data_IF_706570952384
#
_entry.id   IF_706570952384
#
_cell.length_a   1.000
_cell.length_b   1.000
_cell.length_c   1.000
_cell.angle_alpha   90.00
_cell.angle_beta   90.00
_cell.angle_gamma   90.00
#
_symmetry.space_group_name_H-M   'P 1'
#
loop_
_entity.id
_entity.type
_entity.pdbx_description
1 polymer ?
#
# COMPACT_ATOMS: atom_id res chain seq x y z
N UNK A 1 12.98 3.88 -0.36
CA UNK A 1 13.35 5.40 0.17
C UNK A 1 13.04 6.37 -0.39
N UNK A 2 13.27 6.34 -1.71
CA UNK A 2 13.05 7.93 -2.21
C UNK A 2 11.41 8.37 -2.49
N UNK A 3 10.54 7.17 -2.82
CA UNK A 3 9.29 6.93 -2.89
C UNK A 3 8.57 7.87 -1.65
N UNK A 4 8.94 7.60 -0.49
CA UNK A 4 8.42 8.08 0.59
C UNK A 4 8.75 9.42 1.05
N UNK A 5 10.59 9.53 0.71
CA UNK A 5 11.24 11.19 0.91
C UNK A 5 10.55 12.03 -0.16
N UNK A 6 9.88 12.02 -1.28
CA UNK A 6 9.82 13.03 -1.99
C UNK A 6 8.09 13.22 -1.81
N UNK A 7 7.12 12.88 -1.43
CA UNK A 7 6.04 12.91 -1.02
C UNK A 7 5.74 13.04 0.45
N UNK A 8 7.03 13.63 1.57
CA UNK A 8 6.87 13.03 3.20
C UNK A 8 7.82 14.19 3.26
N UNK A 9 7.76 14.43 4.47
CA UNK A 9 9.36 14.49 5.47
C UNK A 9 9.92 14.16 6.08
N UNK A 10 9.58 12.55 6.06
CA UNK A 10 10.52 11.46 6.46
C UNK A 10 11.44 11.20 5.29
N UNK A 11 13.28 10.74 6.71
CA UNK A 11 14.36 11.07 5.44
C UNK A 11 14.84 9.99 6.31
N UNK A 12 15.54 9.11 5.17
CA UNK A 12 16.18 7.50 5.71
C UNK A 12 17.79 7.79 5.22
N UNK A 13 17.98 8.16 6.59
CA UNK A 13 19.73 8.39 6.46
C UNK A 13 20.19 7.11 7.18
N UNK A 14 21.54 6.71 5.93
CA UNK A 14 22.14 5.45 6.95
C UNK A 14 23.23 5.89 8.09
N UNK A 15 22.37 5.05 8.88
CA UNK A 15 23.22 5.40 10.40
C UNK A 15 24.33 4.89 10.63
N UNK A 16 25.25 5.60 11.14
CA UNK A 16 26.33 5.11 11.76
C UNK A 16 26.59 4.29 12.91
N UNK A 17 27.70 3.19 13.36
CA UNK A 17 28.18 2.75 13.93
C UNK A 17 27.58 3.11 15.79
N UNK A 18 27.53 3.85 16.10
CA UNK A 18 27.25 4.39 16.93
C UNK A 18 25.24 5.16 17.38
N UNK A 19 24.56 4.63 16.38
CA UNK A 19 22.95 4.59 16.34
C UNK A 19 23.01 3.51 16.85
N UNK A 20 22.26 3.70 17.79
CA UNK A 20 21.53 2.47 18.66
C UNK A 20 20.07 2.08 18.06
N UNK A 21 19.25 2.88 17.35
CA UNK A 21 18.28 2.65 17.40
C UNK A 21 18.31 2.54 15.84
N UNK A 22 18.15 1.58 14.92
CA UNK A 22 18.11 1.85 13.32
C UNK A 22 16.97 0.50 13.09
N UNK A 23 16.71 0.31 12.12
CA UNK A 23 16.13 -0.32 10.92
C UNK A 23 17.65 -1.46 10.21
N UNK A 24 17.70 -2.94 10.59
CA UNK A 24 18.56 -3.46 9.55
C UNK A 24 17.47 -4.40 8.92
N UNK A 25 18.13 -3.98 7.49
CA UNK A 25 17.61 -4.61 6.45
C UNK A 25 18.52 -5.77 6.19
N UNK A 26 17.61 -7.10 5.63
CA UNK A 26 18.58 -8.20 6.23
C UNK A 26 18.53 -9.34 4.94
N UNK A 27 18.45 -10.27 5.13
CA UNK A 27 17.49 -11.45 3.84
C UNK A 27 17.01 -12.26 4.70
N UNK A 28 15.47 -12.30 4.29
CA UNK A 28 14.53 -13.17 5.07
C UNK A 28 15.18 -14.43 4.71
N UNK A 29 14.71 -15.53 5.57
CA UNK A 29 14.86 -16.97 6.17
C UNK A 29 13.59 -17.65 5.73
N UNK A 30 12.64 -16.98 5.54
CA UNK A 30 11.60 -17.75 5.51
C UNK A 30 10.72 -17.23 4.05
N UNK A 31 11.58 -16.69 3.04
CA UNK A 31 11.02 -16.65 1.60
C UNK A 31 9.84 -15.77 1.56
N UNK A 32 9.48 -14.44 2.66
CA UNK A 32 8.28 -13.60 2.08
C UNK A 32 9.29 -12.22 2.60
N UNK A 33 8.68 -11.18 2.40
CA UNK A 33 9.05 -9.73 2.47
C UNK A 33 8.25 -9.57 4.03
N UNK A 34 8.65 -8.43 4.63
CA UNK A 34 8.06 -8.29 6.13
C UNK A 34 8.83 -7.38 7.22
N UNK A 35 8.64 -6.60 7.58
CA UNK A 35 9.00 -5.84 8.50
C UNK A 35 8.40 -5.55 10.08
N UNK A 36 9.48 -4.87 11.07
CA UNK A 36 8.88 -5.18 12.55
C UNK A 36 8.42 -3.70 12.78
N UNK A 37 6.93 -3.73 13.21
CA UNK A 37 5.72 -2.78 13.15
C UNK A 37 6.37 -1.46 14.21
N UNK A 38 6.59 -0.39 13.87
CA UNK A 38 6.65 1.20 14.31
C UNK A 38 7.80 1.09 15.26
N UNK A 39 7.92 2.41 15.81
CA UNK A 39 9.30 2.39 16.66
C UNK A 39 9.55 1.70 18.53
N UNK A 40 10.07 0.83 18.22
CA UNK A 40 10.70 0.09 19.44
C UNK A 40 11.81 0.43 20.43
N UNK A 41 12.91 0.82 19.66
CA UNK A 41 14.25 1.01 19.79
C UNK A 41 14.83 -0.08 19.67
N UNK A 42 16.40 0.52 19.66
CA UNK A 42 17.33 -1.33 19.48
C UNK A 42 17.05 -1.10 17.39
N UNK A 43 18.00 -2.50 17.71
CA UNK A 43 17.64 -2.91 16.38
C UNK A 43 16.52 -3.57 15.98
N UNK A 44 15.65 -2.52 15.09
CA UNK A 44 14.84 -3.88 14.01
C UNK A 44 15.12 -3.78 12.86
N UNK A 45 14.18 -5.22 12.47
CA UNK A 45 14.62 -5.93 11.14
C UNK A 45 13.56 -5.53 10.16
N UNK A 46 14.13 -5.46 9.23
CA UNK A 46 13.69 -5.10 7.47
C UNK A 46 13.72 -6.18 6.73
N UNK A 47 12.86 -7.43 6.55
CA UNK A 47 13.59 -8.58 6.13
C UNK A 47 12.97 -8.72 4.29
N UNK A 48 14.19 -9.11 3.61
CA UNK A 48 13.57 -8.89 1.59
C UNK A 48 13.99 -10.26 1.35
N UNK A 49 13.44 -11.42 0.81
CA UNK A 49 13.21 -12.46 0.47
C UNK A 49 14.33 -12.51 -1.07
N UNK A 50 15.86 -12.84 -1.21
CA UNK A 50 16.56 -12.88 -2.40
C UNK A 50 16.06 -13.73 -3.49
N UNK A 51 15.13 -14.74 -3.10
CA UNK A 51 14.27 -15.59 -3.67
C UNK A 51 13.05 -15.48 -4.72
N UNK A 52 12.85 -14.00 -4.08
CA UNK A 52 11.46 -13.10 -4.72
C UNK A 52 11.67 -12.08 -4.93
N UNK A 53 12.12 -11.93 -6.27
CA UNK A 53 12.66 -10.17 -7.03
C UNK A 53 11.76 -9.13 -6.55
N UNK A 54 9.97 -9.42 -6.74
CA UNK A 54 9.40 -8.71 -6.23
C UNK A 54 9.39 -8.03 -4.06
N UNK A 55 10.04 -8.44 -3.80
CA UNK A 55 10.89 -7.96 -2.42
C UNK A 55 11.42 -6.64 -2.81
N UNK A 56 12.31 -6.49 -3.68
CA UNK A 56 13.18 -5.78 -3.83
C UNK A 56 12.38 -4.53 -5.20
N UNK A 57 11.43 -4.57 -5.40
CA UNK A 57 10.31 -3.51 -6.21
C UNK A 57 10.51 -2.24 -5.12
N UNK A 58 10.50 -1.00 -5.88
CA UNK A 58 10.57 -0.23 -4.69
C UNK A 58 9.74 0.70 -3.91
N UNK A 59 8.05 -0.05 -4.31
CA UNK A 59 7.15 0.30 -4.03
C UNK A 59 6.94 -0.64 -2.93
N UNK A 60 6.85 -2.28 -2.91
CA UNK A 60 7.08 -3.08 -1.77
C UNK A 60 8.04 -2.76 -0.53
N UNK A 61 8.98 -2.31 -0.94
CA UNK A 61 10.13 -1.96 -0.22
C UNK A 61 9.11 -0.55 0.69
N UNK A 62 8.41 0.02 0.12
CA UNK A 62 7.45 1.14 0.77
C UNK A 62 6.76 0.77 1.48
N UNK A 63 5.80 -0.27 1.24
CA UNK A 63 4.79 -1.20 1.94
C UNK A 63 5.75 -1.28 3.58
N UNK A 64 6.93 -2.03 3.37
CA UNK A 64 7.85 -2.45 4.53
C UNK A 64 7.94 -1.39 5.49
N UNK A 65 8.56 -0.31 4.83
CA UNK A 65 9.06 0.68 5.47
C UNK A 65 8.20 1.54 5.91
N UNK A 66 6.57 1.43 5.43
CA UNK A 66 5.16 2.02 6.21
C UNK A 66 4.80 1.06 7.76
N UNK A 67 5.00 -0.07 7.51
CA UNK A 67 5.22 -0.80 8.52
C UNK A 67 5.65 -0.37 9.28
N UNK A 68 7.58 -0.34 9.74
CA UNK A 68 8.26 0.26 9.99
C UNK A 68 8.12 1.94 10.56
N UNK A 69 7.72 2.50 9.59
CA UNK A 69 7.08 3.65 10.36
C UNK A 69 5.77 3.51 11.26
N UNK A 70 5.22 2.62 12.00
CA UNK A 70 4.21 2.25 12.63
C UNK A 70 2.39 2.17 12.23
N UNK A 71 2.36 1.88 10.69
CA UNK A 71 1.07 1.99 10.04
C UNK A 71 0.74 -0.03 9.99
N UNK A 72 -0.23 0.49 10.45
CA UNK A 72 -0.97 -1.45 10.19
C UNK A 72 -1.50 -1.17 8.96
N UNK A 73 -1.64 -2.93 8.22
CA UNK A 73 -2.84 -2.90 7.12
C UNK A 73 -3.99 -2.35 7.37
N UNK A 74 -4.61 -1.94 6.69
CA UNK A 74 -6.02 -0.71 6.10
C UNK A 74 -6.63 -1.89 6.51
N UNK A 75 -6.79 -3.36 5.75
CA UNK A 75 -8.16 -4.16 6.49
C UNK A 75 -7.83 -4.75 8.19
N UNK A 76 -7.18 -3.94 8.99
CA UNK A 76 -7.87 -3.88 10.03
C UNK A 76 -8.16 -2.64 10.95
N UNK A 77 -8.03 -1.58 10.20
CA UNK A 77 -9.00 -0.42 10.43
C UNK A 77 -9.97 -0.86 11.44
N UNK A 78 -10.79 -0.22 12.52
CA UNK A 78 -11.79 0.40 13.04
C UNK A 78 -13.14 -0.02 12.80
N UNK A 79 -13.24 0.85 11.62
CA UNK A 79 -14.55 1.12 10.38
C UNK A 79 -14.08 0.13 9.76
N UNK A 80 -13.59 -0.98 9.32
CA UNK A 80 -13.70 -1.64 7.77
C UNK A 80 -14.60 -2.50 7.57
N UNK A 81 -15.58 -2.94 8.56
CA UNK A 81 -16.49 -3.48 8.24
C UNK A 81 -17.94 -2.55 7.62
N UNK A 82 -17.47 -1.77 7.77
CA UNK A 82 -18.51 -0.92 6.75
C UNK A 82 -18.07 -0.39 5.21
N UNK A 83 -16.58 -1.15 5.12
CA UNK A 83 -16.22 -1.12 3.35
C UNK A 83 -15.72 -2.63 3.39
N UNK A 84 -15.12 -3.75 4.03
CA UNK A 84 -15.23 -4.96 3.41
C UNK A 84 -15.51 -6.02 4.71
N UNK A 85 -15.94 -7.51 3.71
CA UNK A 85 -16.38 -8.25 4.39
C UNK A 85 -15.16 -9.29 4.65
N UNK A 86 -14.92 -9.92 6.09
CA UNK A 86 -13.76 -10.89 5.86
C UNK A 86 -14.92 -12.36 5.92
N UNK A 87 -14.28 -12.75 5.44
CA UNK A 87 -14.64 -14.66 4.91
C UNK A 87 -14.26 -15.11 5.58
N UNK A 88 -14.05 -15.08 6.86
CA UNK A 88 -13.62 -16.34 8.07
C UNK A 88 -13.75 -17.83 7.71
N UNK A 89 -14.35 -18.15 6.99
CA UNK A 89 -14.34 -19.78 6.60
C UNK A 89 -13.59 -20.08 5.10
N UNK A 90 -13.10 -19.06 4.20
CA UNK A 90 -11.96 -19.52 3.48
C UNK A 90 -10.19 -18.50 3.99
N UNK A 91 -10.40 -18.53 5.40
CA UNK A 91 -8.99 -18.50 5.66
C UNK A 91 -8.52 -19.13 6.41
N UNK A 92 -7.14 -19.51 5.54
CA UNK A 92 -6.27 -20.83 6.10
C UNK A 92 -6.41 -20.97 7.58
N UNK A 93 -6.28 -21.85 8.15
CA UNK A 93 -6.62 -21.86 9.61
C UNK A 93 -5.38 -21.73 10.57
N UNK A 94 -5.39 -21.05 11.59
CA UNK A 94 -3.94 -20.35 12.18
C UNK A 94 -3.45 -18.76 11.29
N UNK A 95 -4.58 -18.40 10.45
CA UNK A 95 -4.37 -17.14 10.37
C UNK A 95 -5.02 -16.51 10.25
N UNK A 96 -6.14 -16.40 11.32
CA UNK A 96 -7.18 -15.08 11.87
C UNK A 96 -6.83 -14.27 12.35
N UNK A 97 -5.89 -14.49 12.79
CA UNK A 97 -4.61 -12.85 14.22
C UNK A 97 -4.45 -12.03 13.10
N UNK A 98 -3.85 -12.63 11.45
CA UNK A 98 -4.19 -11.58 10.55
C UNK A 98 -4.81 -10.29 9.97
N UNK A 99 -6.60 -10.88 10.42
CA UNK A 99 -7.18 -10.34 10.05
C UNK A 99 -8.03 -9.71 11.34
N UNK A 100 -7.48 -9.63 12.57
CA UNK A 100 -8.54 -9.20 13.56
C UNK A 100 -8.37 -7.68 13.27
N UNK A 101 -9.32 -6.82 13.90
CA UNK A 101 -9.81 -5.57 14.03
C UNK A 101 -8.91 -4.88 15.24
N UNK A 102 -8.36 -3.35 14.50
CA UNK A 102 -7.99 -2.44 15.59
C UNK A 102 -8.60 -1.55 15.96
N UNK A 103 -8.49 -0.69 17.00
CA UNK A 103 -9.47 0.46 17.55
C UNK A 103 -8.63 1.36 16.87
N UNK A 104 -9.39 2.48 16.94
CA UNK A 104 -8.66 3.94 16.26
C UNK A 104 -8.20 4.44 17.06
N UNK A 105 -7.49 4.31 18.38
CA UNK A 105 -6.23 4.66 19.42
C UNK A 105 -5.28 3.92 18.72
N UNK A 106 -5.00 2.93 18.54
CA UNK A 106 -4.03 1.73 17.40
C UNK A 106 -3.76 1.82 16.41
N UNK A 107 -4.77 1.86 15.32
CA UNK A 107 -4.48 1.91 14.26
C UNK A 107 -5.56 3.44 13.50
N UNK A 108 -4.96 4.50 13.75
CA UNK A 108 -5.98 5.23 13.51
C UNK A 108 -5.54 6.14 11.88
N UNK A 109 -6.98 6.76 11.16
CA UNK A 109 -7.56 6.68 10.28
C UNK A 109 -6.70 8.29 9.80
N UNK A 110 -6.63 8.96 11.02
CA UNK A 110 -5.86 10.53 10.54
C UNK A 110 -6.88 11.85 10.48
N UNK A 111 -8.07 11.04 10.36
CA UNK A 111 -9.55 11.61 9.41
C UNK A 111 -9.55 11.47 8.23
N UNK A 112 -8.86 10.81 7.35
CA UNK A 112 -8.67 10.63 5.84
C UNK A 112 -9.72 9.11 5.32
N UNK A 113 -10.16 8.42 6.66
CA UNK A 113 -11.06 7.28 6.21
C UNK A 113 -10.49 6.16 5.44
N UNK A 114 -11.43 4.85 5.36
CA UNK A 114 -10.72 4.14 4.68
C UNK A 114 -10.35 4.10 3.48
N UNK A 115 -9.49 3.12 2.88
CA UNK A 115 -9.14 3.48 1.66
C UNK A 115 -8.88 2.40 0.66
N UNK A 116 -9.72 1.80 0.02
CA UNK A 116 -9.52 0.42 -0.86
C UNK A 116 -8.26 0.49 -1.18
N UNK A 117 -7.57 1.54 -1.92
CA UNK A 117 -6.35 1.49 -3.10
C UNK A 117 -5.11 1.56 -1.96
N UNK A 118 -5.26 1.55 -0.87
CA UNK A 118 -4.04 1.50 -0.09
C UNK A 118 -3.06 0.47 -0.46
N UNK A 119 -1.32 0.83 -0.70
CA UNK A 119 -0.68 -0.43 -0.69
C UNK A 119 -0.56 -0.89 1.06
N UNK A 120 -1.28 -0.66 2.01
CA UNK A 120 -1.01 -1.50 2.97
C UNK A 120 -2.50 -2.39 3.04
N UNK A 121 -3.52 -1.88 2.23
CA UNK A 121 -4.54 -2.83 1.87
C UNK A 121 -3.97 -4.81 2.02
N UNK A 122 -4.54 -5.41 1.78
CA UNK A 122 -4.67 -7.17 1.47
C UNK A 122 -5.13 -7.16 0.41
N UNK A 123 -4.85 -8.21 -0.65
CA UNK A 123 -6.24 -8.47 -1.90
C UNK A 123 -6.66 -9.37 -1.45
N UNK A 124 -7.67 -9.86 -2.23
CA UNK A 124 -8.89 -10.38 -2.38
C UNK A 124 -8.44 -12.04 -1.68
N UNK A 125 -7.56 -12.66 -2.17
CA UNK A 125 -6.86 -13.75 -1.69
C UNK A 125 -5.95 -14.36 -0.50
N UNK A 126 -5.61 -12.86 0.25
CA UNK A 126 -4.27 -13.23 1.17
C UNK A 126 -5.17 -14.78 2.27
N UNK A 127 -3.70 -15.32 2.39
CA UNK A 127 -3.98 -16.21 3.11
C UNK A 127 -5.12 -17.38 2.82
N UNK A 128 -5.64 -17.07 1.79
CA UNK A 128 -6.51 -18.48 1.41
C UNK A 128 -5.82 -19.74 0.94
N UNK A 129 -6.91 -20.77 1.58
CA UNK A 129 -5.96 -21.89 1.01
C UNK A 129 -7.02 -23.03 0.08
N UNK A 130 -8.48 -22.31 0.06
CA UNK A 130 -9.61 -23.24 -0.69
C UNK A 130 -9.93 -22.51 -1.79
N UNK A 131 -9.00 -21.34 -2.27
CA UNK A 131 -9.29 -20.58 -3.71
C UNK A 131 -10.45 -19.66 -3.83
N UNK A 132 -10.90 -19.21 -2.67
CA UNK A 132 -12.00 -18.56 -2.39
C UNK A 132 -11.11 -17.34 -1.63
N UNK A 133 -11.67 -15.97 -1.92
CA UNK A 133 -11.88 -14.79 -1.38
C UNK A 133 -12.12 -14.86 -0.06
N UNK A 134 -10.44 -13.86 0.63
CA UNK A 134 -11.12 -14.05 2.26
C UNK A 134 -11.53 -12.71 2.31
N UNK A 135 -10.78 -11.85 1.41
CA UNK A 135 -11.33 -10.43 1.67
C UNK A 135 -12.44 -9.93 0.41
N UNK A 136 -13.23 -9.40 0.78
CA UNK A 136 -14.91 -8.95 -0.35
C UNK A 136 -15.00 -7.31 -0.12
N UNK A 137 -14.77 -6.32 -1.21
CA UNK A 137 -15.22 -5.59 -1.05
C UNK A 137 -16.41 -5.09 -1.22
N UNK A 138 -17.21 -3.99 -0.30
CA UNK A 138 -18.13 -3.77 -0.46
C UNK A 138 -19.12 -2.52 -2.14
N UNK A 139 -17.98 -2.05 -1.68
CA UNK A 139 -17.76 -1.36 -3.48
C UNK A 139 -17.86 -2.32 -4.67
N UNK A 140 -18.29 -2.05 -5.32
CA UNK A 140 -17.83 -3.68 -6.47
C UNK A 140 -17.36 -2.81 -7.69
N UNK A 141 -16.66 -1.45 -7.24
CA UNK A 141 -15.71 -0.77 -8.54
C UNK A 141 -14.14 -1.14 -7.70
N UNK A 142 -14.18 -1.13 -6.36
CA UNK A 142 -13.17 -0.64 -5.46
C UNK A 142 -11.85 -1.75 -5.64
N UNK A 143 -10.87 -1.71 -6.17
CA UNK A 143 -9.45 -2.63 -6.41
C UNK A 143 -8.90 -2.22 -5.21
N UNK A 144 -8.93 -3.48 -4.42
CA UNK A 144 -8.06 -3.99 -3.21
C UNK A 144 -6.84 -4.64 -3.04
N UNK A 145 -6.15 -4.53 -2.41
CA UNK A 145 -4.71 -5.23 -2.88
C UNK A 145 -3.48 -4.62 -4.39
N UNK A 146 -3.57 -3.97 -4.10
CA UNK A 146 -2.64 -3.40 -5.33
C UNK A 146 -1.26 -2.67 -4.70
N UNK A 147 -0.30 -3.11 -5.56
CA UNK A 147 1.38 -3.15 -5.17
C UNK A 147 2.31 -2.07 -6.41
N UNK A 148 1.46 -1.09 -6.99
CA UNK A 148 1.87 -0.19 -7.70
C UNK A 148 2.40 1.34 -7.50
N UNK A 149 1.47 1.97 -6.82
CA UNK A 149 1.80 3.07 -5.80
C UNK A 149 1.55 3.17 -4.66
N UNK A 150 1.78 4.31 -4.21
CA UNK A 150 1.36 4.68 -2.97
C UNK A 150 0.01 5.58 -2.61
N UNK A 151 -1.43 5.49 -2.24
CA UNK A 151 -2.36 6.38 -2.67
C UNK A 151 -2.62 7.68 -2.41
N UNK A 152 -2.93 8.67 -2.59
CA UNK A 152 -2.95 10.06 -1.70
C UNK A 152 -3.58 9.94 -0.18
N UNK A 153 -4.05 8.83 0.22
CA UNK A 153 -4.72 8.70 1.54
C UNK A 153 -3.38 7.92 2.64
N UNK A 154 -2.71 7.30 1.96
CA UNK A 154 -1.45 6.67 2.16
C UNK A 154 -0.59 8.07 3.00
N UNK A 155 -0.06 8.56 1.36
CA UNK A 155 0.79 10.14 1.84
C UNK A 155 -0.12 10.67 3.08
N UNK A 156 -1.34 11.34 2.73
CA UNK A 156 -1.79 11.88 3.73
C UNK A 156 -1.93 11.76 5.30
N UNK A 157 -2.10 10.15 5.37
CA UNK A 157 -1.83 9.53 6.83
C UNK A 157 -0.45 9.44 7.04
N UNK A 158 0.81 9.13 6.50
CA UNK A 158 1.90 9.58 6.43
C UNK A 158 1.97 11.04 7.25
N UNK A 159 2.17 11.62 6.44
CA UNK A 159 2.31 13.31 6.52
C UNK A 159 1.47 13.81 7.77
N UNK A 160 0.60 13.61 8.03
CA UNK A 160 -0.63 13.59 8.93
C UNK A 160 0.24 13.15 10.81
N UNK A 161 0.80 12.00 10.38
CA UNK A 161 1.62 11.21 11.57
C UNK A 161 2.53 11.81 11.69
N UNK A 162 3.19 12.41 11.05
CA UNK A 162 4.86 12.47 11.19
C UNK A 162 4.49 14.03 10.89
N UNK A 163 3.82 14.86 11.33
CA UNK A 163 3.15 16.12 11.34
C UNK A 163 4.56 17.06 10.62
N UNK A 164 3.99 16.49 8.81
CA UNK A 164 5.12 17.44 7.47
C UNK A 164 4.22 18.79 7.54
N UNK A 165 5.36 19.68 7.14
CA UNK A 165 4.78 20.59 6.74
C UNK A 165 3.57 20.64 5.37
N UNK A 166 2.69 21.35 5.45
CA UNK A 166 1.88 21.05 4.37
C UNK A 166 2.52 21.78 3.09
N UNK A 167 2.70 21.46 2.44
CA UNK A 167 3.15 21.56 0.93
C UNK A 167 1.89 22.77 0.38
N UNK A 168 2.47 24.31 0.61
CA UNK A 168 1.60 25.07 0.29
C UNK A 168 2.15 25.34 -1.47
N UNK A 169 1.21 24.56 -2.14
CA UNK A 169 1.20 25.43 -3.33
C UNK A 169 0.94 26.70 -3.57
N UNK A 170 1.93 27.43 -3.68
CA UNK A 170 1.88 28.76 -4.16
C UNK A 170 1.37 28.95 -5.41
N UNK A 171 -0.05 28.81 -5.42
CA UNK A 171 -0.67 29.61 -6.81
C UNK A 171 -0.23 30.77 -7.23
N UNK A 172 0.83 31.00 -8.00
CA UNK A 172 1.27 32.61 -8.71
C UNK A 172 0.00 32.72 -9.30
N UNK A 173 -0.70 33.74 -8.60
CA UNK A 173 -1.74 34.53 -9.53
C UNK A 173 -1.23 34.83 -10.36
N UNK A 174 -1.41 34.71 -11.66
CA UNK A 174 -0.67 35.67 -12.97
C UNK A 174 -2.55 36.70 -12.37
N UNK A 175 -2.19 38.21 -12.41
CA UNK A 175 -2.50 39.21 -12.57
C UNK A 175 -2.68 39.49 -14.27
N UNK A 176 -3.56 39.02 -14.44
CA UNK A 176 -4.44 39.41 -15.99
C UNK A 176 -5.28 40.83 -15.48
N UNK A 177 -5.20 41.38 -15.97
CA UNK A 177 -5.21 42.90 -15.71
C UNK A 177 -6.98 42.76 -16.97
N UNK A 178 -7.57 42.84 -16.22
CA UNK A 178 -9.06 42.80 -17.04
C UNK A 178 -10.00 43.88 -17.12
N UNK A 179 -9.92 44.70 -18.31
CA UNK A 179 -10.84 45.51 -18.44
C UNK A 179 -12.34 45.74 -18.53
N UNK A 180 -13.18 46.32 -17.99
CA UNK A 180 -15.08 45.90 -18.52
C UNK A 180 -15.26 46.35 -19.92
N UNK A 181 -15.66 45.76 -20.53
CA UNK A 181 -17.07 46.31 -21.40
C UNK A 181 -17.96 45.38 -21.77
N UNK A 182 -19.04 45.96 -21.79
CA UNK A 182 -20.22 45.24 -21.64
C UNK A 182 -20.97 44.75 -22.68
N UNK A 183 -22.41 43.84 -22.77
CA UNK A 183 -23.75 43.58 -23.26
C UNK A 183 -23.79 41.98 -23.63
N UNK A 184 -25.16 41.78 -22.74
CA UNK A 184 -25.67 40.65 -23.32
C UNK A 184 -26.99 40.77 -24.44
N UNK A 185 -27.56 40.00 -24.50
CA UNK A 185 -28.59 38.87 -24.08
C UNK A 185 -29.50 37.60 -24.46
N UNK A 186 -29.55 36.46 -23.94
CA UNK A 186 -30.54 35.59 -24.23
C UNK A 186 -30.12 35.03 -25.42
N UNK A 187 -31.07 33.32 -25.39
CA UNK A 187 -31.91 32.69 -25.18
C UNK A 187 -31.56 31.28 -25.18
N UNK A 188 -32.39 30.27 -24.25
CA UNK A 188 -33.58 28.91 -24.66
C UNK A 188 -33.32 28.47 -25.86
N UNK A 189 -33.38 26.97 -25.79
CA UNK A 189 -34.39 25.78 -25.58
C UNK A 189 -34.02 24.54 -25.82
N UNK A 190 -34.09 23.63 -24.44
CA UNK A 190 -35.27 22.03 -24.94
C UNK A 190 -34.72 21.53 -25.93
N UNK A 191 -35.06 20.39 -26.00
CA UNK A 191 -35.10 18.33 -25.36
C UNK A 191 -35.39 17.11 -26.02
N UNK A 192 -35.28 16.43 -25.34
CA UNK A 192 -35.84 14.84 -26.12
C UNK A 192 -34.88 13.50 -26.24
N UNK A 193 -34.34 12.71 -26.21
CA UNK A 193 -35.44 11.42 -25.23
C UNK A 193 -35.24 10.65 -27.25
N UNK A 194 -34.99 9.62 -27.07
CA UNK A 194 -36.05 8.20 -27.19
C UNK A 194 -34.28 7.02 -26.90
N UNK A 195 -34.88 6.10 -26.25
CA UNK A 195 -35.25 4.43 -26.76
C UNK A 195 -34.82 4.18 -27.97
N UNK A 196 -34.54 2.86 -28.36
CA UNK A 196 -34.50 1.58 -27.72
C UNK A 196 -33.54 0.23 -28.44
N UNK A 197 -33.04 -0.61 -27.66
CA UNK A 197 -33.66 -1.97 -27.61
C UNK A 197 -33.16 -3.11 -27.32
N UNK A 198 -33.76 -4.26 -26.69
CA UNK A 198 -32.90 -5.29 -25.91
C UNK A 198 -32.77 -6.54 -27.25
N UNK A 199 -31.84 -6.95 -26.79
CA UNK A 199 -31.84 -8.62 -27.23
C UNK A 199 -30.60 -9.51 -26.05
N UNK A 200 -31.11 -10.65 -25.57
CA UNK A 200 -30.43 -11.98 -24.61
C UNK A 200 -29.95 -12.53 -26.27
N UNK A 201 -29.19 -12.80 -26.57
CA UNK A 201 -28.80 -14.30 -25.80
C UNK A 201 -27.07 -14.54 -25.83
N UNK A 202 -25.98 -16.04 -25.52
CA UNK A 202 -26.34 -16.78 -24.93
C UNK A 202 -24.89 -17.74 -24.66
N UNK A 203 -24.66 -18.77 -24.45
CA UNK A 203 -24.38 -19.42 -23.23
C UNK A 203 -22.39 -19.99 -24.43
N UNK A 204 -21.67 -19.97 -23.42
CA UNK A 204 -19.96 -20.38 -23.36
C UNK A 204 -19.59 -20.45 -22.19
N UNK A 205 -19.16 -22.02 -22.18
CA UNK A 205 -18.69 -23.00 -21.09
C UNK A 205 -17.20 -22.78 -21.51
N UNK A 206 -16.44 -22.41 -20.91
CA UNK A 206 -14.78 -22.58 -21.20
C UNK A 206 -14.57 -23.43 -19.76
N UNK A 207 -14.38 -24.56 -19.74
CA UNK A 207 -13.76 -25.34 -18.54
C UNK A 207 -11.90 -25.02 -19.26
N UNK A 208 -10.90 -24.06 -18.36
CA UNK A 208 -9.58 -24.49 -18.66
C UNK A 208 -9.10 -25.01 -17.40
N UNK A 209 -7.97 -26.16 -17.66
CA UNK A 209 -7.70 -26.41 -16.38
C UNK A 209 -5.89 -25.35 -15.86
N UNK A 210 -5.57 -25.87 -14.78
CA UNK A 210 -4.79 -25.40 -14.32
C UNK A 210 -3.70 -26.61 -15.11
N UNK A 211 -2.87 -26.62 -15.83
CA UNK A 211 -1.22 -26.70 -15.55
C UNK A 211 -0.28 -26.28 -16.10
N UNK A 212 0.97 -25.68 -15.38
CA UNK A 212 2.28 -25.92 -15.52
C UNK A 212 3.04 -25.31 -16.57
N UNK A 213 4.00 -24.53 -15.77
CA UNK A 213 5.77 -24.63 -15.93
C UNK A 213 5.84 -24.51 -17.42
N UNK A 214 6.16 -23.16 -17.77
CA UNK A 214 7.39 -22.93 -18.64
C UNK A 214 8.73 -23.04 -18.67
N UNK A 215 9.08 -24.03 -18.51
CA UNK A 215 10.92 -23.44 -19.33
C UNK A 215 11.06 -22.47 -20.03
N UNK A 216 12.25 -21.64 -19.30
CA UNK A 216 12.62 -20.58 -21.12
C UNK A 216 14.09 -20.97 -20.74
N UNK A 217 14.15 -21.61 -21.68
CA UNK A 217 15.61 -21.36 -22.41
C UNK A 217 16.68 -20.55 -22.22
N UNK A 218 17.72 -20.47 -21.84
CA UNK A 218 18.29 -18.95 -22.19
C UNK A 218 18.60 -18.70 -23.59
N UNK A 219 18.92 -17.11 -23.50
CA UNK A 219 19.68 -16.60 -24.01
C UNK A 219 19.42 -15.09 -23.32
N UNK A 220 20.13 -13.63 -23.57
CA UNK A 220 20.29 -12.41 -23.06
C UNK A 220 19.39 -11.92 -21.37
N UNK A 221 20.38 -12.95 -20.66
CA UNK A 221 19.93 -12.48 -19.03
C UNK A 221 22.11 -12.42 -18.45
N UNK A 222 22.67 -11.41 -19.40
CA UNK A 222 24.28 -10.93 -18.67
C UNK A 222 23.99 -9.20 -18.16
N UNK A 223 23.15 -8.25 -18.18
CA UNK A 223 22.99 -7.30 -17.70
C UNK A 223 22.73 -6.77 -16.35
N UNK A 224 21.43 -7.89 -16.14
CA UNK A 224 20.97 -7.62 -14.31
C UNK A 224 21.13 -8.54 -13.29
N UNK A 225 22.23 -9.21 -13.34
CA UNK A 225 22.70 -10.30 -12.20
C UNK A 225 23.63 -9.65 -11.10
N UNK A 226 24.85 -8.68 -11.96
CA UNK A 226 25.34 -7.80 -11.28
C UNK A 226 24.42 -6.59 -10.18
N UNK A 227 23.59 -6.61 -10.31
CA UNK A 227 22.77 -5.71 -8.69
C UNK A 227 22.42 -6.39 -7.79
N UNK A 228 22.30 -7.49 -7.78
CA UNK A 228 21.92 -8.74 -7.02
C UNK A 228 22.59 -9.22 -5.78
N UNK A 229 23.89 -9.34 -6.00
CA UNK A 229 24.60 -9.75 -5.34
C UNK A 229 25.69 -8.40 -4.25
N UNK A 230 25.12 -7.75 -3.88
CA UNK A 230 25.94 -6.84 -2.74
C UNK A 230 24.85 -6.24 -1.72
N UNK A 231 24.09 -7.09 -1.22
CA UNK A 231 23.40 -6.87 0.01
C UNK A 231 23.99 -7.08 1.32
N UNK A 232 25.30 -6.81 1.15
CA UNK A 232 26.05 -6.92 2.69
C UNK A 232 26.40 -5.35 3.16
N UNK A 233 25.37 -4.40 2.74
CA UNK A 233 25.15 -3.16 2.83
C UNK A 233 24.40 -2.89 4.23
N UNK A 234 24.55 -3.34 5.33
CA UNK A 234 23.81 -2.49 6.83
C UNK A 234 23.13 -1.71 6.50
N UNK A 235 22.03 -1.21 5.45
CA UNK A 235 21.67 0.14 5.66
C UNK A 235 20.50 0.35 7.22
N UNK A 236 21.45 0.80 8.16
CA UNK A 236 20.86 1.62 9.03
C UNK A 236 19.94 2.65 8.89
N UNK A 237 19.06 2.95 8.96
CA UNK A 237 17.61 3.84 9.20
C UNK A 237 17.84 4.43 10.71
N UNK A 238 18.05 6.03 11.10
CA UNK A 238 17.20 6.30 12.56
C UNK A 238 15.82 6.99 11.93
N UNK A 239 15.10 6.10 12.91
CA UNK A 239 13.98 6.49 12.70
C UNK A 239 13.24 7.56 14.05
N UNK A 240 11.99 8.33 12.96
CA UNK A 240 11.61 9.75 13.76
C UNK A 240 10.93 8.70 14.82
N UNK A 241 11.31 9.45 16.68
CA UNK A 241 9.71 8.87 17.32
C UNK A 241 8.36 9.76 17.52
N UNK A 242 7.30 8.61 17.17
CA UNK A 242 6.01 8.95 17.73
C UNK A 242 5.39 7.86 17.95
N UNK A 243 5.42 6.54 17.57
CA UNK A 243 4.42 5.51 17.89
C UNK A 243 5.91 4.30 18.67
N UNK A 244 5.04 3.95 20.13
CA UNK A 244 5.69 3.00 20.65
C UNK A 244 4.64 1.89 20.64
N UNK A 245 5.04 0.58 20.05
CA UNK A 245 3.96 -0.07 19.97
C UNK A 245 4.24 -1.09 20.66
N UNK A 246 3.21 -1.99 21.67
CA UNK A 246 3.45 -2.69 22.82
C UNK A 246 3.95 -4.03 22.20
N UNK A 247 4.57 -4.69 23.02
CA UNK A 247 5.07 -6.12 22.36
C UNK A 247 4.43 -7.13 22.46
N UNK A 248 2.60 -7.27 22.32
CA UNK A 248 2.19 -8.29 22.05
C UNK A 248 2.03 -8.14 20.89
N UNK A 249 1.54 -7.17 19.83
CA UNK A 249 0.96 -7.12 18.13
C UNK A 249 2.99 -7.25 17.10
N UNK A 250 3.73 -8.01 17.97
CA UNK A 250 5.05 -7.97 17.11
C UNK A 250 4.94 -8.70 15.49
N UNK A 251 3.95 -9.64 15.70
CA UNK A 251 3.72 -10.64 14.47
C UNK A 251 2.59 -10.51 13.72
N UNK A 252 2.48 -9.55 13.70
CA UNK A 252 0.76 -9.65 12.48
C UNK A 252 1.92 -8.66 10.93
#
# INVERSE_FOLDING_TARGET
MKCLEDVSCVRFYEAKRNVKNYVNIIPSEIGTCSAMLGYRGGEQRLQLAKERPKCFNPIIVAHELLHTLGFFHEHMASDRDDFITINWENIRPGREIFYMKLDNKTATDFGYGYDYESILHYGPMSFSDNGLPTITALDSNANIGQRDHLSPKDIGKLNAMYNCPLKVEENENQESGQTEDGGGPAEESEEGEDESEETETEEGEDEVEDESKNKIDGDDVEESEESINEINGVVKVELAKKKYIPSEINEI
#
